data_IF_625602536297
#
_entry.id   IF_625602536297
#
_cell.length_a   1.000
_cell.length_b   1.000
_cell.length_c   1.000
_cell.angle_alpha   90.00
_cell.angle_beta   90.00
_cell.angle_gamma   90.00
#
_symmetry.space_group_name_H-M   'P 1'
#
loop_
_entity.id
_entity.type
_entity.pdbx_description
1 polymer ?
#
# COMPACT_ATOMS: atom_id res chain seq x y z
N UNK A 1 16.03 50.68 24.34
CA UNK A 1 16.02 51.88 25.56
C UNK A 1 14.99 52.59 25.08
N UNK A 2 13.65 52.54 26.45
CA UNK A 2 12.24 52.97 25.84
C UNK A 2 12.07 53.96 25.21
N UNK A 3 10.92 54.26 24.80
CA UNK A 3 9.85 55.04 25.40
C UNK A 3 8.62 55.61 24.06
N UNK A 4 7.14 54.70 23.61
CA UNK A 4 6.06 55.15 23.91
C UNK A 4 5.94 56.59 23.35
N UNK A 5 4.56 57.01 22.65
CA UNK A 5 3.44 56.97 22.79
C UNK A 5 2.90 58.27 22.73
N UNK A 6 2.13 58.44 21.87
CA UNK A 6 1.08 59.57 22.36
C UNK A 6 0.06 59.64 20.97
N UNK A 7 -1.36 59.18 20.98
CA UNK A 7 -2.47 59.14 19.80
C UNK A 7 -2.75 61.62 20.24
N UNK A 8 -3.36 61.19 18.67
CA UNK A 8 -4.64 62.46 18.82
C UNK A 8 -5.24 62.67 17.68
N UNK A 9 -6.34 61.91 17.33
CA UNK A 9 -7.89 61.67 17.35
C UNK A 9 -8.54 62.99 16.46
N UNK A 10 -8.88 62.56 15.37
CA UNK A 10 -10.38 63.31 14.93
C UNK A 10 -10.45 64.29 13.86
N UNK A 11 -10.96 63.93 12.61
CA UNK A 11 -11.45 65.04 12.27
C UNK A 11 -12.18 63.94 10.96
N UNK A 12 -14.03 63.95 11.19
CA UNK A 12 -14.61 62.86 10.65
C UNK A 12 -15.41 63.85 9.62
N UNK A 13 -15.61 63.37 8.35
CA UNK A 13 -16.44 64.33 7.17
C UNK A 13 -16.73 62.95 6.43
N UNK A 14 -17.55 61.71 5.80
CA UNK A 14 -17.58 61.43 4.85
C UNK A 14 -18.42 59.94 4.55
N UNK A 15 -19.53 60.22 4.41
CA UNK A 15 -20.56 59.07 3.78
C UNK A 15 -20.94 57.62 3.69
N UNK A 16 -21.47 57.24 4.13
CA UNK A 16 -22.80 56.40 4.30
C UNK A 16 -22.34 54.96 2.89
N UNK A 17 -21.63 53.71 3.50
CA UNK A 17 -22.32 52.03 2.77
C UNK A 17 -22.89 51.96 1.22
N UNK A 18 -21.76 51.49 0.59
CA UNK A 18 -22.39 50.46 -0.11
C UNK A 18 -21.33 48.82 0.21
N UNK A 19 -22.24 48.34 1.35
CA UNK A 19 -21.92 46.78 1.95
C UNK A 19 -21.75 45.86 0.40
N UNK A 20 -20.52 45.58 0.09
CA UNK A 20 -20.42 44.86 -0.57
C UNK A 20 -19.87 43.01 0.38
N UNK A 21 -20.87 42.28 0.26
CA UNK A 21 -20.75 41.11 1.41
C UNK A 21 -20.20 40.10 0.43
N UNK A 22 -18.62 40.51 0.40
CA UNK A 22 -17.73 39.49 -0.22
C UNK A 22 -17.81 38.43 1.00
N UNK A 23 -18.74 36.98 1.22
CA UNK A 23 -18.43 36.30 1.28
C UNK A 23 -17.35 35.23 0.85
N UNK A 24 -16.50 35.25 1.13
CA UNK A 24 -15.43 34.62 0.90
C UNK A 24 -15.92 33.02 0.81
N UNK A 25 -15.90 32.03 -0.08
CA UNK A 25 -16.09 30.74 -0.36
C UNK A 25 -15.40 30.01 1.10
N UNK A 26 -15.95 29.55 1.60
CA UNK A 26 -15.69 28.45 2.77
C UNK A 26 -14.40 27.46 2.30
N UNK A 27 -13.60 27.27 2.69
CA UNK A 27 -12.38 26.66 2.06
C UNK A 27 -13.37 25.00 2.43
N UNK A 28 -12.90 24.89 0.84
CA UNK A 28 -13.07 23.26 0.46
C UNK A 28 -12.75 22.47 0.97
N UNK A 29 -13.67 21.80 1.75
CA UNK A 29 -12.84 20.23 2.28
C UNK A 29 -11.71 19.90 1.76
N UNK A 30 -10.98 19.00 1.91
CA UNK A 30 -10.13 17.73 1.28
C UNK A 30 -11.57 16.65 0.94
N UNK A 31 -11.99 16.40 1.42
CA UNK A 31 -12.52 15.02 1.11
C UNK A 31 -13.66 16.02 0.08
N UNK A 32 -14.46 17.44 -0.05
CA UNK A 32 -15.06 18.05 -0.97
C UNK A 32 -14.42 17.73 -2.43
N UNK A 33 -12.94 18.81 -2.07
CA UNK A 33 -12.17 18.24 -3.40
C UNK A 33 -11.76 16.72 -4.09
N UNK A 34 -11.44 15.77 -2.80
CA UNK A 34 -11.50 14.64 -3.66
C UNK A 34 -12.21 13.81 -4.69
N UNK A 35 -14.12 14.46 -4.06
CA UNK A 35 -15.02 14.19 -4.67
C UNK A 35 -15.20 14.90 -5.53
N UNK A 36 -14.98 15.76 -6.07
CA UNK A 36 -15.17 16.40 -6.93
C UNK A 36 -14.35 15.93 -8.42
N UNK A 37 -13.03 15.83 -7.88
CA UNK A 37 -11.68 15.29 -8.58
C UNK A 37 -12.33 14.01 -9.21
N UNK A 38 -12.70 12.62 -8.20
CA UNK A 38 -13.36 11.93 -8.77
C UNK A 38 -14.22 11.68 -9.79
N UNK A 39 -15.21 12.56 -9.60
CA UNK A 39 -16.44 12.36 -10.62
C UNK A 39 -15.95 13.36 -12.10
N UNK A 40 -14.94 13.71 -11.58
CA UNK A 40 -14.52 14.19 -13.58
C UNK A 40 -13.36 13.25 -14.50
N UNK A 41 -12.80 11.78 -13.36
CA UNK A 41 -11.89 11.25 -14.30
C UNK A 41 -12.67 10.08 -14.88
N UNK A 42 -12.30 9.87 -15.91
CA UNK A 42 -13.06 8.33 -17.00
C UNK A 42 -13.17 7.34 -16.21
N UNK A 43 -14.16 6.88 -16.40
CA UNK A 43 -14.71 5.98 -15.55
C UNK A 43 -14.98 4.68 -16.49
N UNK A 44 -14.96 3.30 -16.10
CA UNK A 44 -15.14 2.39 -16.86
C UNK A 44 -15.81 0.89 -16.12
N UNK A 45 -16.44 -0.09 -17.09
CA UNK A 45 -17.55 -0.99 -16.24
C UNK A 45 -16.16 -1.62 -15.28
N UNK A 46 -16.19 -1.95 -14.26
CA UNK A 46 -15.18 -3.12 -14.08
C UNK A 46 -15.67 -4.34 -13.26
N UNK A 47 -14.72 -5.42 -12.67
CA UNK A 47 -15.00 -6.57 -12.89
C UNK A 47 -16.41 -6.70 -11.64
N UNK A 48 -15.94 -6.06 -10.31
CA UNK A 48 -17.50 -5.93 -9.43
C UNK A 48 -17.99 -4.79 -9.10
N UNK A 49 -17.10 -3.38 -9.46
CA UNK A 49 -17.53 -2.12 -9.22
C UNK A 49 -17.13 -1.30 -10.74
N UNK A 50 -17.57 0.29 -10.78
CA UNK A 50 -17.41 0.76 -11.82
C UNK A 50 -15.57 1.41 -11.20
N UNK A 51 -14.80 0.95 -12.19
CA UNK A 51 -13.24 1.57 -12.37
C UNK A 51 -13.43 3.14 -12.75
N UNK A 52 -12.30 3.65 -12.32
CA UNK A 52 -11.85 5.30 -12.40
C UNK A 52 -10.34 5.01 -12.61
N UNK A 53 -10.24 5.60 -13.85
CA UNK A 53 -8.93 5.88 -14.66
C UNK A 53 -7.87 7.26 -13.87
N UNK A 54 -7.09 6.80 -13.38
CA UNK A 54 -6.47 7.60 -12.32
C UNK A 54 -4.53 7.75 -12.38
N UNK A 55 -3.96 9.06 -13.19
CA UNK A 55 -2.93 9.17 -13.40
C UNK A 55 -2.47 7.02 -14.54
N UNK A 56 -3.14 6.83 -15.49
CA UNK A 56 -3.11 5.74 -16.20
C UNK A 56 -3.18 4.14 -15.42
N UNK A 57 -4.06 4.43 -14.09
CA UNK A 57 -4.00 2.86 -13.15
C UNK A 57 -5.48 3.33 -13.02
N UNK A 58 -6.39 1.80 -13.37
CA UNK A 58 -7.51 1.83 -13.14
C UNK A 58 -8.07 1.73 -11.43
N UNK A 59 -8.60 2.37 -10.58
CA UNK A 59 -9.07 1.85 -9.58
C UNK A 59 -10.89 2.28 -9.00
N UNK A 60 -10.73 1.45 -8.01
CA UNK A 60 -11.87 2.20 -7.22
C UNK A 60 -12.36 3.41 -7.13
N UNK A 61 -12.99 4.17 -7.28
CA UNK A 61 -13.51 5.47 -7.04
C UNK A 61 -12.92 5.67 -5.51
N UNK A 62 -12.99 4.86 -4.61
CA UNK A 62 -12.92 5.73 -2.84
C UNK A 62 -11.20 4.75 -2.78
N UNK A 63 -10.63 3.63 -3.63
CA UNK A 63 -9.15 3.80 -3.32
C UNK A 63 -7.89 5.44 -4.24
N UNK A 64 -9.29 5.70 -5.33
CA UNK A 64 -8.35 7.13 -5.57
C UNK A 64 -7.88 8.20 -4.45
N UNK A 65 -9.57 8.10 -4.30
CA UNK A 65 -9.38 8.82 -2.67
C UNK A 65 -8.01 8.64 -1.35
N UNK A 66 -7.98 7.29 -1.41
CA UNK A 66 -7.17 7.08 -0.63
C UNK A 66 -5.89 7.00 -0.78
N UNK A 67 -5.78 6.80 -2.84
CA UNK A 67 -4.33 7.15 -3.08
C UNK A 67 -3.97 8.82 -2.88
N UNK A 68 -4.67 9.74 -2.98
CA UNK A 68 -4.41 10.88 -2.83
C UNK A 68 -4.28 11.12 -1.66
N UNK A 69 -4.61 10.81 -0.24
CA UNK A 69 -4.24 11.08 1.39
C UNK A 69 -2.77 10.28 1.21
N UNK A 70 -2.47 9.24 0.76
CA UNK A 70 -1.47 8.39 0.85
C UNK A 70 -0.08 9.79 0.16
N UNK A 71 -0.63 10.11 -1.20
CA UNK A 71 0.31 10.93 -1.47
C UNK A 71 0.56 12.69 -1.32
N UNK A 72 -0.46 13.32 -0.21
CA UNK A 72 -0.47 13.93 0.32
C UNK A 72 -0.37 13.77 1.88
N UNK A 73 -0.30 12.96 2.60
CA UNK A 73 0.51 12.76 4.04
C UNK A 73 0.85 11.67 4.69
N UNK A 74 1.71 10.58 3.79
CA UNK A 74 2.08 9.99 4.15
C UNK A 74 3.72 10.10 4.25
N UNK A 75 4.46 10.03 4.92
CA UNK A 75 5.50 10.13 5.94
C UNK A 75 6.38 9.70 5.72
N UNK A 76 7.31 8.71 4.73
CA UNK A 76 8.10 7.62 4.77
C UNK A 76 9.22 8.05 5.85
N UNK A 77 9.91 7.14 6.06
CA UNK A 77 11.03 6.85 6.89
C UNK A 77 12.21 5.75 6.13
N UNK A 78 13.53 7.05 6.24
CA UNK A 78 14.31 5.98 5.24
C UNK A 78 14.18 4.77 6.20
N UNK A 79 14.36 4.16 7.00
CA UNK A 79 14.12 2.59 7.38
C UNK A 79 12.90 2.12 7.21
N UNK A 80 11.79 2.72 6.56
CA UNK A 80 10.96 2.02 6.15
C UNK A 80 11.22 0.78 5.37
N UNK A 81 10.18 -0.35 5.67
CA UNK A 81 10.25 -1.73 4.60
C UNK A 81 8.71 -1.64 4.00
N UNK A 82 8.56 -1.74 2.49
CA UNK A 82 7.39 -1.42 2.05
C UNK A 82 7.46 -2.80 1.48
N UNK A 83 6.49 -3.77 0.99
CA UNK A 83 5.93 -4.47 0.33
C UNK A 83 5.11 -4.42 -0.54
N UNK A 84 5.50 -4.46 -1.69
CA UNK A 84 4.75 -4.04 -2.87
C UNK A 84 4.10 -5.27 -3.75
N UNK A 85 2.95 -5.10 -4.31
CA UNK A 85 2.79 -6.12 -4.61
C UNK A 85 1.66 -5.86 -5.92
N UNK A 86 1.03 -6.42 -6.90
CA UNK A 86 -0.38 -6.04 -7.55
C UNK A 86 -1.21 -7.35 -7.01
N UNK A 87 -2.18 -6.67 -6.83
CA UNK A 87 -3.19 -8.07 -6.07
C UNK A 87 -3.21 -9.33 -6.71
N UNK A 88 -3.05 -10.35 -5.71
CA UNK A 88 -3.24 -11.16 -6.21
C UNK A 88 -1.86 -12.32 -6.05
N UNK A 89 -0.97 -10.83 -6.20
CA UNK A 89 0.72 -11.80 -6.47
C UNK A 89 0.96 -12.13 -5.24
N UNK A 90 0.60 -12.50 -4.25
CA UNK A 90 1.40 -13.56 -3.17
C UNK A 90 1.63 -12.41 -1.88
N UNK A 91 0.85 -10.90 -1.77
CA UNK A 91 0.91 -10.52 -0.54
C UNK A 91 0.82 -11.17 0.73
N UNK A 92 -0.15 -11.96 0.89
CA UNK A 92 -0.36 -12.39 1.88
C UNK A 92 0.87 -13.02 3.07
N UNK A 93 1.38 -14.15 1.64
CA UNK A 93 2.99 -14.48 1.73
C UNK A 93 3.87 -13.76 2.04
N UNK A 94 4.29 -12.95 1.30
CA UNK A 94 4.80 -11.56 1.58
C UNK A 94 5.23 -11.08 2.67
N UNK A 95 3.66 -10.77 3.44
CA UNK A 95 3.96 -9.96 4.57
C UNK A 95 4.34 -11.05 5.43
N UNK A 96 3.92 -12.52 5.75
CA UNK A 96 4.16 -13.49 6.81
C UNK A 96 5.92 -13.64 6.47
N UNK A 97 6.57 -13.72 5.24
CA UNK A 97 7.79 -13.97 5.71
C UNK A 97 8.53 -12.84 6.08
N UNK A 98 8.14 -12.15 5.50
CA UNK A 98 9.17 -10.68 5.79
C UNK A 98 8.37 -10.35 7.68
N UNK A 99 7.46 -10.09 7.86
CA UNK A 99 7.21 -10.34 9.40
C UNK A 99 8.09 -11.23 10.18
N UNK A 100 7.87 -12.64 9.90
CA UNK A 100 8.52 -13.56 10.64
C UNK A 100 10.37 -12.96 11.11
N UNK A 101 10.52 -12.75 9.55
CA UNK A 101 12.42 -12.45 9.13
C UNK A 101 12.55 -11.58 10.14
N UNK A 102 11.76 -10.41 10.50
CA UNK A 102 11.89 -9.51 10.96
C UNK A 102 12.14 -9.34 13.00
N UNK A 103 11.42 -10.25 13.64
CA UNK A 103 10.39 -10.58 14.33
C UNK A 103 11.03 -11.47 14.99
N UNK A 104 11.94 -12.44 13.61
CA UNK A 104 12.16 -13.78 15.13
C UNK A 104 13.03 -13.79 15.87
N UNK A 105 13.73 -12.23 16.52
CA UNK A 105 13.93 -12.63 17.54
C UNK A 105 13.27 -12.00 18.83
N UNK A 106 11.95 -11.79 18.73
CA UNK A 106 10.91 -10.89 19.42
C UNK A 106 10.15 -11.86 19.86
N UNK A 107 9.86 -12.67 18.65
CA UNK A 107 8.41 -13.92 18.98
C UNK A 107 8.89 -15.08 18.89
N UNK A 108 8.52 -16.20 20.12
CA UNK A 108 9.33 -17.89 19.32
C UNK A 108 8.07 -18.12 18.74
N UNK A 109 8.58 -18.92 18.06
CA UNK A 109 7.74 -19.92 16.80
C UNK A 109 6.59 -20.56 17.28
N UNK A 110 6.69 -21.34 18.42
CA UNK A 110 5.71 -21.80 19.16
C UNK A 110 4.45 -20.50 19.71
N UNK A 111 4.30 -19.54 19.71
CA UNK A 111 3.52 -18.23 20.20
C UNK A 111 3.83 -17.16 19.21
N UNK A 112 4.48 -17.60 17.95
CA UNK A 112 4.53 -16.17 17.02
C UNK A 112 2.92 -15.69 16.73
N UNK A 113 2.63 -14.43 16.42
CA UNK A 113 1.28 -13.88 15.98
C UNK A 113 1.29 -14.20 14.55
N UNK A 114 1.54 -15.01 14.18
CA UNK A 114 1.15 -15.67 12.47
C UNK A 114 0.45 -16.99 12.65
N UNK A 115 0.68 -17.58 14.04
CA UNK A 115 -0.49 -18.57 14.27
C UNK A 115 -1.54 -18.25 14.69
N UNK A 116 -1.72 -16.88 15.22
CA UNK A 116 -3.19 -16.35 15.95
C UNK A 116 -3.97 -15.46 14.81
N UNK A 117 -3.28 -14.73 13.66
CA UNK A 117 -3.59 -13.42 13.40
C UNK A 117 -3.14 -13.37 11.96
N UNK A 118 -4.18 -13.01 11.27
CA UNK A 118 -3.72 -13.13 9.49
C UNK A 118 -2.62 -11.97 9.26
N UNK A 119 -1.81 -12.50 7.90
CA UNK A 119 -0.72 -11.84 8.20
C UNK A 119 -1.25 -10.12 7.73
N UNK A 120 -2.34 -10.27 6.95
CA UNK A 120 -3.01 -8.53 6.74
C UNK A 120 -3.17 -7.72 7.97
N UNK A 121 -3.41 -7.93 9.63
CA UNK A 121 -3.56 -7.80 10.59
C UNK A 121 -2.11 -6.98 11.76
N UNK A 122 -1.31 -8.10 10.93
CA UNK A 122 0.40 -7.58 11.44
C UNK A 122 1.13 -6.74 10.56
N UNK A 123 0.64 -6.60 8.97
CA UNK A 123 1.66 -5.87 8.14
C UNK A 123 0.44 -5.14 7.65
N UNK A 124 -0.26 -3.62 8.21
CA UNK A 124 -0.99 -2.42 7.15
C UNK A 124 -0.86 -2.31 6.11
N UNK A 125 -1.41 -2.01 4.96
CA UNK A 125 -1.24 -1.80 3.71
C UNK A 125 -1.45 -0.17 3.68
N UNK A 126 -0.63 0.62 3.33
CA UNK A 126 -0.97 1.97 3.58
C UNK A 126 -1.77 3.17 2.84
N UNK A 127 -2.46 2.16 1.78
CA UNK A 127 -4.02 2.97 1.18
C UNK A 127 -5.26 2.60 2.13
N UNK A 128 -5.04 1.28 2.96
CA UNK A 128 -6.09 0.76 3.21
C UNK A 128 -6.91 2.03 4.34
N UNK A 129 -8.12 2.07 4.32
CA UNK A 129 -9.29 2.42 5.36
C UNK A 129 -9.66 1.53 5.78
N UNK A 130 -9.00 0.91 6.88
CA UNK A 130 -10.13 0.08 7.79
C UNK A 130 -11.28 1.13 8.94
N UNK A 131 -12.30 1.03 8.62
CA UNK A 131 -12.84 1.87 9.33
C UNK A 131 -12.98 1.73 10.58
N UNK A 132 -12.07 2.37 11.33
CA UNK A 132 -11.88 3.18 12.46
C UNK A 132 -12.61 4.26 12.84
N UNK A 133 -13.34 4.07 14.02
CA UNK A 133 -14.44 5.09 14.95
C UNK A 133 -13.59 6.49 15.22
N UNK A 134 -12.21 6.27 14.81
CA UNK A 134 -11.22 6.98 15.54
C UNK A 134 -10.43 7.97 14.26
N UNK A 135 -10.41 8.29 13.16
CA UNK A 135 -10.11 8.66 12.14
C UNK A 135 -8.56 8.40 11.66
N UNK A 136 -7.82 8.32 10.31
CA UNK A 136 -6.35 8.63 10.25
C UNK A 136 -5.88 7.14 10.10
N UNK A 137 -5.95 6.00 9.50
CA UNK A 137 -4.85 5.11 9.15
C UNK A 137 -3.57 4.95 8.85
N UNK A 138 -3.54 6.79 8.50
CA UNK A 138 -1.64 7.01 8.57
C UNK A 138 -1.49 7.86 9.91
N UNK A 139 -1.87 7.92 10.79
CA UNK A 139 -1.53 8.27 11.85
C UNK A 139 -1.70 6.59 13.27
N UNK A 140 -2.22 5.83 12.62
CA UNK A 140 -1.25 4.89 13.10
C UNK A 140 -0.67 4.41 12.32
N UNK A 141 -0.12 4.52 11.00
CA UNK A 141 1.12 3.55 10.69
C UNK A 141 2.13 4.89 11.17
N UNK A 142 2.06 6.44 11.24
CA UNK A 142 3.00 7.32 12.05
C UNK A 142 3.00 6.48 13.73
N UNK A 143 2.01 6.18 14.15
CA UNK A 143 2.29 5.56 15.79
C UNK A 143 3.50 4.47 15.60
N UNK A 144 3.36 3.95 14.35
CA UNK A 144 4.15 2.45 14.35
C UNK A 144 5.48 2.48 15.01
N UNK A 145 6.72 1.95 15.73
CA UNK A 145 8.01 2.37 15.95
C UNK A 145 8.55 1.45 14.81
N UNK A 146 9.66 2.59 14.31
CA UNK A 146 10.71 1.94 13.27
C UNK A 146 11.82 0.68 13.67
N UNK A 147 12.39 -0.22 12.56
CA UNK A 147 11.63 0.35 11.57
C UNK A 147 9.98 -0.32 10.83
N UNK A 148 9.57 0.37 9.84
CA UNK A 148 8.15 -0.09 9.73
C UNK A 148 7.65 -1.02 8.62
N UNK A 149 7.51 -1.88 8.86
CA UNK A 149 6.89 -2.83 8.38
C UNK A 149 5.08 -3.08 7.49
N UNK A 150 5.39 -2.06 6.20
CA UNK A 150 4.27 -1.53 5.46
C UNK A 150 3.93 -2.95 3.88
N UNK A 151 2.94 -2.42 3.66
CA UNK A 151 2.36 -2.79 2.36
C UNK A 151 1.88 -2.14 0.91
N UNK A 152 1.70 -2.43 0.34
CA UNK A 152 0.79 -1.41 -0.47
C UNK A 152 0.51 -2.42 -1.90
N UNK A 153 -0.39 -2.11 -2.38
CA UNK A 153 -0.78 -2.25 -4.16
C UNK A 153 -0.63 -0.97 -4.64
N UNK A 154 -0.65 0.05 -4.49
CA UNK A 154 -0.19 0.94 -5.40
C UNK A 154 1.24 0.81 -6.15
N UNK A 155 0.94 1.39 -7.84
CA UNK A 155 1.94 1.14 -8.80
C UNK A 155 3.01 1.90 -8.30
N UNK A 156 4.19 2.22 -8.37
CA UNK A 156 5.31 3.18 -7.77
C UNK A 156 5.15 4.51 -8.04
N UNK A 157 4.64 4.82 -9.39
CA UNK A 157 4.06 6.08 -9.92
C UNK A 157 3.12 6.50 -8.80
N UNK A 158 2.11 6.03 -8.52
CA UNK A 158 1.42 6.51 -7.39
C UNK A 158 1.88 6.48 -5.46
N UNK A 159 3.01 5.99 -5.34
CA UNK A 159 3.63 6.14 -4.40
C UNK A 159 4.41 7.69 -4.33
N UNK A 160 4.37 8.41 -3.09
CA UNK A 160 4.97 9.61 -2.90
C UNK A 160 6.12 9.48 -3.63
N UNK A 161 6.76 10.18 -4.25
CA UNK A 161 7.94 10.51 -4.68
C UNK A 161 9.17 10.38 -3.70
N UNK A 162 9.23 11.10 -2.34
CA UNK A 162 9.67 11.02 -1.19
C UNK A 162 10.29 9.74 -1.02
N UNK A 163 8.93 8.39 -1.29
CA UNK A 163 9.76 6.87 -0.71
C UNK A 163 10.89 6.46 -1.55
N UNK A 164 11.18 6.78 -2.71
CA UNK A 164 12.60 6.63 -3.68
C UNK A 164 13.42 7.54 -3.67
N UNK A 165 13.30 8.79 -2.77
CA UNK A 165 14.57 9.92 -2.23
C UNK A 165 15.06 9.36 -1.01
N UNK A 166 14.23 8.70 0.12
CA UNK A 166 14.39 9.05 1.56
C UNK A 166 15.22 7.64 1.85
N UNK A 167 15.21 6.17 1.16
CA UNK A 167 15.87 5.47 1.16
C UNK A 167 15.06 4.46 1.72
N UNK A 168 13.77 3.98 1.69
CA UNK A 168 13.35 3.18 1.92
C UNK A 168 13.25 1.81 1.22
N UNK A 169 13.27 0.77 1.76
CA UNK A 169 13.35 -0.47 1.25
C UNK A 169 11.81 -1.35 0.67
N UNK A 170 11.96 -1.43 -0.77
CA UNK A 170 10.92 -1.84 -1.08
C UNK A 170 11.11 -3.40 -1.39
N UNK A 171 9.99 -4.90 -1.61
CA UNK A 171 10.41 -6.12 -1.76
C UNK A 171 9.03 -5.83 -2.70
N UNK A 172 9.57 -5.94 -4.01
CA UNK A 172 8.37 -6.56 -5.06
C UNK A 172 7.75 -7.84 -4.97
N UNK A 173 6.53 -8.18 -4.60
CA UNK A 173 6.39 -9.53 -5.14
C UNK A 173 5.87 -9.54 -7.03
N UNK A 174 5.62 -9.98 -7.86
CA UNK A 174 4.93 -10.40 -8.69
C UNK A 174 4.41 -12.09 -8.79
N UNK A 175 3.89 -12.28 -10.18
CA UNK A 175 3.29 -13.54 -10.35
C UNK A 175 3.02 -13.66 -12.02
N UNK A 176 3.06 -14.52 -12.38
CA UNK A 176 2.79 -15.03 -13.93
C UNK A 176 1.27 -14.71 -13.80
N UNK A 177 1.29 -13.70 -14.93
CA UNK A 177 0.09 -13.02 -15.36
C UNK A 177 -1.44 -13.93 -15.21
N UNK A 178 -0.89 -14.91 -16.02
CA UNK A 178 -2.84 -16.14 -15.93
C UNK A 178 -2.94 -16.46 -14.47
N UNK A 179 -2.17 -17.00 -13.97
CA UNK A 179 -2.06 -17.42 -12.51
C UNK A 179 -2.62 -16.49 -11.51
N UNK A 180 -2.13 -14.77 -11.56
CA UNK A 180 -2.50 -14.00 -11.35
C UNK A 180 -4.04 -13.28 -11.23
N UNK A 181 -4.33 -13.68 -12.72
CA UNK A 181 -5.55 -13.76 -13.14
C UNK A 181 -6.58 -14.43 -12.23
N UNK A 182 -6.41 -15.63 -12.56
CA UNK A 182 -7.55 -16.95 -12.10
C UNK A 182 -7.51 -16.47 -10.39
N UNK A 183 -6.51 -15.92 -9.82
CA UNK A 183 -6.39 -15.71 -8.35
C UNK A 183 -7.14 -14.69 -7.79
N UNK A 184 -7.56 -13.82 -8.90
CA UNK A 184 -8.04 -12.43 -8.56
C UNK A 184 -9.21 -12.29 -9.07
N UNK A 185 -9.87 -13.23 -10.48
CA UNK A 185 -11.72 -13.43 -10.52
C UNK A 185 -12.08 -14.24 -9.27
N UNK A 186 -11.10 -15.44 -9.05
CA UNK A 186 -11.93 -16.22 -8.35
C UNK A 186 -12.27 -14.88 -6.64
N UNK A 187 -11.43 -13.96 -5.90
CA UNK A 187 -11.41 -13.38 -5.20
C UNK A 187 -12.77 -12.51 -5.57
N UNK A 188 -12.17 -11.88 -6.44
CA UNK A 188 -13.83 -10.78 -6.56
C UNK A 188 -14.84 -11.15 -6.34
N UNK A 189 -15.20 -12.69 -7.43
CA UNK A 189 -16.68 -13.35 -7.59
C UNK A 189 -16.49 -14.05 -6.39
N UNK A 190 -16.13 -13.99 -5.39
CA UNK A 190 -15.96 -14.77 -4.03
C UNK A 190 -16.27 -13.17 -2.89
N UNK A 191 -16.19 -11.81 -3.30
CA UNK A 191 -16.49 -10.75 -2.36
C UNK A 191 -17.56 -9.87 -2.95
N UNK A 192 -18.01 -9.74 -4.04
CA UNK A 192 -18.72 -9.46 -4.59
C UNK A 192 -20.26 -9.84 -4.81
N UNK A 193 -20.94 -8.83 -4.23
CA UNK A 193 -22.11 -8.33 -3.30
C UNK A 193 -23.19 -8.79 -5.26
N UNK A 194 -23.36 -9.82 -5.96
CA UNK A 194 -24.71 -9.49 -7.32
C UNK A 194 -23.80 -11.00 -7.83
N UNK A 195 -24.26 -10.87 -9.11
CA UNK A 195 -23.78 -12.05 -9.68
C UNK A 195 -22.03 -12.38 -10.04
N UNK A 196 -21.40 -13.38 -10.36
CA UNK A 196 -20.76 -13.27 -10.85
C UNK A 196 -19.87 -13.08 -12.36
N UNK A 197 -18.58 -12.60 -11.93
CA UNK A 197 -18.78 -12.09 -13.80
C UNK A 197 -17.80 -13.20 -14.36
N UNK A 198 -18.20 -13.48 -15.89
CA UNK A 198 -17.71 -14.50 -15.85
C UNK A 198 -16.21 -15.02 -16.40
N UNK A 199 -15.81 -15.64 -16.82
CA UNK A 199 -14.42 -15.80 -17.05
C UNK A 199 -13.67 -14.69 -18.44
N UNK A 200 -14.26 -15.06 -19.09
CA UNK A 200 -13.83 -14.74 -20.55
C UNK A 200 -14.49 -13.12 -20.33
N UNK A 201 -15.36 -12.52 -19.68
CA UNK A 201 -15.60 -11.19 -19.88
C UNK A 201 -14.23 -10.98 -18.96
N UNK A 202 -13.93 -11.39 -17.46
CA UNK A 202 -12.59 -10.84 -16.81
C UNK A 202 -11.39 -10.61 -17.06
N UNK A 203 -11.07 -11.56 -18.70
CA UNK A 203 -10.35 -12.17 -18.95
C UNK A 203 -9.72 -10.97 -20.05
N UNK A 204 -11.11 -10.64 -21.06
CA UNK A 204 -10.65 -9.58 -21.79
C UNK A 204 -10.50 -8.07 -21.36
N UNK A 205 -11.84 -8.12 -19.90
CA UNK A 205 -11.06 -6.76 -19.38
C UNK A 205 -9.66 -6.62 -18.97
N UNK A 206 -9.08 -7.64 -18.27
CA UNK A 206 -7.54 -7.96 -17.94
C UNK A 206 -6.88 -7.54 -18.66
N UNK A 207 -7.17 -8.23 -20.14
CA UNK A 207 -5.87 -7.97 -21.06
C UNK A 207 -6.35 -6.55 -21.61
N UNK A 208 -6.80 -5.72 -21.64
CA UNK A 208 -7.38 -4.80 -21.80
C UNK A 208 -6.75 -3.59 -20.49
N UNK A 209 -6.56 -4.20 -19.87
CA UNK A 209 -5.71 -3.58 -18.36
C UNK A 209 -6.97 -3.10 -17.66
N UNK A 210 -8.28 -2.93 -17.97
CA UNK A 210 -9.53 -2.04 -17.16
C UNK A 210 -9.50 -3.31 -16.11
N UNK A 211 -8.73 -3.51 -15.44
CA UNK A 211 -8.82 -3.88 -13.93
C UNK A 211 -7.90 -3.71 -12.37
N UNK A 212 -8.39 -3.52 -11.44
CA UNK A 212 -7.87 -3.09 -9.96
C UNK A 212 -6.89 -2.97 -9.82
N UNK A 213 -6.36 -1.80 -9.97
CA UNK A 213 -5.01 -1.70 -9.75
C UNK A 213 -3.95 -1.86 -11.73
N UNK A 214 -5.04 -2.00 -12.50
CA UNK A 214 -4.31 -2.33 -13.51
C UNK A 214 -4.30 -1.15 -14.59
N UNK A 215 -3.64 -0.85 -15.65
CA UNK A 215 -3.07 -2.32 -16.64
C UNK A 215 -1.61 -3.29 -15.75
N UNK A 216 -1.80 -4.53 -15.30
CA UNK A 216 -0.65 -5.13 -14.58
C UNK A 216 0.73 -5.31 -15.02
N UNK A 217 0.70 -4.68 -16.51
CA UNK A 217 2.25 -5.17 -17.02
C UNK A 217 2.79 -3.55 -16.69
N UNK A 218 2.26 -1.98 -16.55
CA UNK A 218 2.91 -1.25 -16.75
C UNK A 218 3.06 -1.23 -14.61
N UNK A 219 2.53 -1.64 -13.91
CA UNK A 219 2.84 -2.10 -12.45
C UNK A 219 3.53 -3.13 -12.16
N UNK A 220 3.90 -4.09 -13.60
CA UNK A 220 4.94 -4.83 -12.99
C UNK A 220 6.43 -4.20 -13.37
N UNK A 221 6.26 -3.56 -14.52
CA UNK A 221 7.59 -2.84 -15.37
C UNK A 221 7.92 -1.25 -14.66
N UNK A 222 7.20 -0.85 -14.11
CA UNK A 222 7.73 0.10 -12.94
C UNK A 222 8.39 0.02 -12.18
N UNK A 223 8.37 -1.30 -11.23
CA UNK A 223 9.00 -1.96 -10.04
C UNK A 223 10.10 -2.74 -10.89
N UNK A 224 10.32 -3.04 -11.39
CA UNK A 224 10.90 -3.97 -12.30
C UNK A 224 12.43 -2.94 -12.88
N UNK A 225 11.73 -1.82 -13.54
CA UNK A 225 12.81 -0.97 -14.12
C UNK A 225 13.72 0.05 -12.70
N UNK A 226 13.13 0.31 -11.56
CA UNK A 226 13.27 0.61 -10.40
C UNK A 226 14.28 -0.51 -9.77
N UNK A 227 14.10 -1.53 -9.74
CA UNK A 227 14.91 -2.51 -9.19
C UNK A 227 16.34 -2.65 -10.09
N UNK A 228 16.18 -2.94 -11.47
CA UNK A 228 17.65 -2.45 -11.94
C UNK A 228 18.26 -0.83 -12.03
N UNK A 229 17.52 0.06 -11.66
CA UNK A 229 18.38 1.49 -10.96
C UNK A 229 18.78 1.27 -9.67
N UNK A 230 18.21 1.34 -8.85
CA UNK A 230 18.36 0.62 -7.16
C UNK A 230 18.33 -0.55 -6.65
N UNK A 231 19.16 -1.15 -7.36
CA UNK A 231 19.73 -2.52 -6.92
C UNK A 231 19.33 -2.69 -5.09
N UNK A 232 19.93 -2.10 -4.96
CA UNK A 232 20.11 -2.20 -3.01
C UNK A 232 18.71 -1.33 -2.11
N UNK A 233 18.47 -0.58 -2.93
CA UNK A 233 16.63 -0.34 -2.44
C UNK A 233 15.14 -1.17 -2.74
N UNK A 234 15.49 -1.74 -3.94
CA UNK A 234 14.27 -2.30 -4.25
C UNK A 234 14.63 -3.74 -5.23
N UNK A 235 14.11 -5.08 -3.92
CA UNK A 235 14.32 -6.40 -4.31
C UNK A 235 13.28 -6.47 -5.51
N UNK A 236 12.89 -7.09 -6.69
CA UNK A 236 12.36 -7.90 -7.77
C UNK A 236 12.07 -9.36 -7.13
N UNK A 237 11.55 -9.95 -7.00
CA UNK A 237 10.52 -11.40 -6.64
C UNK A 237 9.43 -11.69 -7.55
N UNK A 238 9.93 -13.39 -8.44
CA UNK A 238 8.62 -13.82 -8.35
C UNK A 238 7.89 -15.00 -7.61
N UNK A 239 6.34 -14.79 -7.45
CA UNK A 239 6.13 -15.82 -6.66
C UNK A 239 6.27 -17.57 -7.24
N UNK A 240 6.74 -17.67 -7.99
CA UNK A 240 7.43 -18.77 -8.66
C UNK A 240 8.77 -19.32 -8.11
N UNK A 241 9.57 -18.36 -8.10
CA UNK A 241 10.42 -18.56 -7.02
C UNK A 241 10.56 -18.58 -5.73
N UNK A 242 9.97 -18.19 -5.09
CA UNK A 242 9.59 -18.22 -3.71
C UNK A 242 9.10 -20.03 -3.02
N UNK A 243 8.21 -19.96 -4.36
CA UNK A 243 7.73 -21.68 -4.28
C UNK A 243 8.48 -22.81 -4.82
N UNK A 244 9.41 -22.45 -5.57
CA UNK A 244 10.34 -23.16 -6.21
C UNK A 244 11.51 -23.25 -5.19
N UNK A 245 11.62 -22.73 -4.34
CA UNK A 245 13.10 -22.80 -3.25
C UNK A 245 12.97 -21.75 -2.35
N UNK A 246 11.54 -21.72 -1.15
CA UNK A 246 11.09 -21.05 -0.17
C UNK A 246 12.35 -20.97 0.57
N UNK A 247 13.21 -21.57 0.88
CA UNK A 247 14.16 -21.32 1.87
C UNK A 247 15.55 -20.35 1.27
N UNK A 248 16.20 -20.19 0.05
CA UNK A 248 16.78 -19.26 -0.82
C UNK A 248 16.16 -18.22 -0.61
N UNK A 249 14.70 -18.24 -1.09
CA UNK A 249 14.05 -16.75 -1.10
C UNK A 249 13.73 -16.30 0.32
N UNK A 250 13.58 -16.69 1.59
CA UNK A 250 13.72 -16.89 2.83
C UNK A 250 14.93 -15.88 3.09
N UNK A 251 16.37 -16.46 2.71
CA UNK A 251 17.76 -15.97 3.14
C UNK A 251 17.69 -14.63 2.34
N UNK A 252 17.42 -14.84 1.06
CA UNK A 252 17.43 -13.50 -0.37
C UNK A 252 16.65 -12.50 0.66
N UNK A 253 15.41 -12.43 1.00
CA UNK A 253 14.58 -11.42 2.00
C UNK A 253 15.43 -10.76 2.96
N UNK A 254 15.73 -11.65 3.80
CA UNK A 254 16.29 -11.67 4.73
C UNK A 254 17.75 -11.11 4.63
N UNK A 255 18.45 -11.23 3.66
CA UNK A 255 19.32 -10.85 3.59
C UNK A 255 19.60 -9.12 3.22
N UNK A 256 18.91 -8.85 2.08
CA UNK A 256 18.15 -7.91 1.49
C UNK A 256 17.84 -6.33 2.42
N UNK A 257 16.17 -7.07 3.34
CA UNK A 257 15.80 -6.30 4.63
C UNK A 257 17.06 -5.97 6.06
N UNK A 258 18.19 -6.49 5.90
CA UNK A 258 19.16 -6.30 6.93
C UNK A 258 18.96 -7.10 7.75
N UNK A 259 18.55 -8.18 7.75
CA UNK A 259 17.94 -9.22 9.03
C UNK A 259 18.59 -10.47 8.45
N UNK A 260 20.02 -10.64 7.58
CA UNK A 260 20.59 -12.18 7.33
C UNK A 260 20.50 -12.99 8.23
N UNK A 261 20.38 -14.23 8.24
CA UNK A 261 20.68 -15.77 8.92
C UNK A 261 22.02 -15.55 9.46
N UNK A 262 22.28 -16.09 10.73
CA UNK A 262 23.71 -15.84 11.05
C UNK A 262 24.08 -17.74 11.08
N UNK A 263 25.42 -18.04 10.68
CA UNK A 263 25.61 -19.57 10.44
C UNK A 263 24.66 -20.16 11.51
N UNK A 264 24.92 -20.05 12.74
CA UNK A 264 24.52 -20.48 13.96
C UNK A 264 22.65 -20.45 13.72
N UNK A 265 22.32 -19.58 13.45
CA UNK A 265 20.70 -19.61 13.25
C UNK A 265 20.10 -20.58 11.78
N UNK A 266 21.05 -20.74 10.75
CA UNK A 266 21.01 -21.57 10.11
C UNK A 266 20.91 -23.06 10.41
N UNK A 267 22.28 -23.61 11.00
CA UNK A 267 22.96 -24.55 11.76
C UNK A 267 21.35 -25.05 12.79
N UNK A 268 21.05 -24.17 12.88
CA UNK A 268 19.85 -24.30 14.00
C UNK A 268 18.24 -24.87 13.60
N UNK A 269 18.58 -24.31 12.04
CA UNK A 269 17.16 -24.91 11.36
C UNK A 269 16.00 -23.28 11.83
N UNK A 270 16.40 -22.03 12.15
CA UNK A 270 15.43 -20.46 12.03
C UNK A 270 15.30 -20.47 10.72
N UNK A 271 15.68 -20.45 9.85
CA UNK A 271 15.38 -20.28 8.49
C UNK A 271 14.21 -21.34 8.14
N UNK A 272 14.55 -22.55 8.17
CA UNK A 272 13.47 -23.82 8.13
C UNK A 272 12.39 -23.39 8.84
N UNK A 273 12.43 -22.88 10.19
CA UNK A 273 11.25 -22.71 11.19
C UNK A 273 10.53 -21.75 10.35
N UNK A 274 11.16 -20.42 9.61
CA UNK A 274 10.58 -19.28 9.37
C UNK A 274 9.58 -20.11 7.87
N UNK A 275 10.29 -20.77 6.94
CA UNK A 275 9.92 -21.12 6.04
C UNK A 275 8.06 -21.89 6.17
N UNK A 276 8.52 -23.38 7.37
CA UNK A 276 7.14 -23.49 7.77
C UNK A 276 6.39 -22.83 8.85
N UNK A 277 6.54 -21.81 9.46
CA UNK A 277 5.20 -21.29 9.85
C UNK A 277 4.79 -20.20 8.75
N UNK A 278 5.44 -19.68 7.84
CA UNK A 278 5.02 -19.25 6.65
C UNK A 278 4.66 -20.10 5.54
N UNK A 279 4.73 -21.16 5.54
CA UNK A 279 3.50 -22.10 4.98
C UNK A 279 2.21 -22.39 3.93
N UNK A 280 1.51 -22.39 3.17
CA UNK A 280 0.07 -22.06 3.27
C UNK A 280 -0.59 -23.21 3.56
N UNK A 281 -0.20 -24.10 4.44
CA UNK A 281 -0.46 -24.90 5.38
C UNK A 281 -0.73 -24.24 6.76
N UNK A 282 -0.13 -23.94 7.11
CA UNK A 282 -0.25 -22.75 8.42
C UNK A 282 -1.21 -21.24 7.93
N UNK A 283 -0.95 -20.55 6.96
CA UNK A 283 -1.80 -19.57 6.78
C UNK A 283 -2.80 -19.24 6.62
N UNK A 284 -3.66 -21.02 5.74
CA UNK A 284 -4.63 -21.12 5.18
C UNK A 284 -5.63 -21.13 6.47
N UNK A 285 -5.30 -21.81 7.46
CA UNK A 285 -6.12 -21.82 9.01
C UNK A 285 -6.16 -20.40 9.66
N UNK A 286 -6.03 -19.19 8.83
CA UNK A 286 -6.17 -17.99 9.13
C UNK A 286 -6.90 -16.96 8.30
N UNK A 287 -6.95 -17.18 7.29
CA UNK A 287 -7.89 -17.05 6.18
C UNK A 287 -9.20 -17.46 5.62
N UNK A 288 -9.81 -18.28 6.60
CA UNK A 288 -11.18 -18.33 6.35
C UNK A 288 -12.10 -17.30 7.25
#
# INVERSE_FOLDING_TARGET
>A
MNFLIVSIIMEQSGTEESSENSQQPAPISSESYSDNLVATLPTSEGWSTRLTLFKNCWLRAYMVKNCLLVQDNFKPRSDDIILATHPKCGTTWLKALAFAITNRSRYAFADHPLLKKNPHKVVTIIEAKFISEHGGDLDYIESLPSPRLLATHLPLSLLPPTVSTVGCKIVYLCREPKDAFTSMWHFENRIRKGDPISLEKAFTMFCEGCSSFGPFWDHYLQYWKESLARPKEVLFLMYEEIKCDPLMAVRKIASFLGFPFTKEEESAGVDKEVVRLCSFKVLRRLVT
#
